data_IF_958854387245
#
_entry.id   IF_958854387245
#
_cell.length_a   1.000
_cell.length_b   1.000
_cell.length_c   1.000
_cell.angle_alpha   90.00
_cell.angle_beta   90.00
_cell.angle_gamma   90.00
#
_symmetry.space_group_name_H-M   'P 1'
#
loop_
_entity.id
_entity.type
_entity.pdbx_description
1 polymer ?
#
# COMPACT_ATOMS: atom_id res chain seq x y z
N UNK A 1 35.57 4.51 47.53
CA UNK A 1 33.79 4.75 47.51
C UNK A 1 33.91 5.84 46.58
N UNK A 2 32.69 5.75 45.50
CA UNK A 2 31.92 5.07 46.03
C UNK A 2 31.32 4.91 44.30
N UNK A 3 30.72 3.29 44.50
CA UNK A 3 30.00 2.68 43.15
C UNK A 3 28.10 3.32 43.22
N UNK A 4 28.01 3.12 41.93
CA UNK A 4 26.71 3.06 41.62
C UNK A 4 25.36 3.70 41.91
N UNK A 5 24.60 3.74 40.68
CA UNK A 5 23.03 3.81 41.08
C UNK A 5 22.56 5.11 40.54
N UNK A 6 21.75 5.01 39.46
CA UNK A 6 20.72 4.82 38.86
C UNK A 6 19.31 6.01 39.23
N UNK A 7 18.41 6.53 38.27
CA UNK A 7 17.34 6.12 37.39
C UNK A 7 16.83 7.36 36.75
N UNK A 8 16.18 7.47 35.72
CA UNK A 8 15.24 8.27 35.20
C UNK A 8 15.64 9.93 35.14
N UNK A 9 14.84 9.89 33.01
CA UNK A 9 13.54 9.16 32.60
C UNK A 9 14.02 10.03 31.29
N UNK A 10 13.68 9.14 30.57
CA UNK A 10 13.64 9.13 29.17
C UNK A 10 13.18 10.52 28.18
N UNK A 11 13.71 10.32 26.51
CA UNK A 11 13.46 10.85 25.59
C UNK A 11 13.36 11.90 25.03
N UNK A 12 14.35 11.74 24.32
CA UNK A 12 15.43 13.08 23.71
C UNK A 12 15.12 12.33 21.76
N UNK A 13 13.63 11.72 21.68
CA UNK A 13 13.62 11.15 20.53
C UNK A 13 12.07 11.69 19.97
N UNK A 14 11.68 12.90 20.23
CA UNK A 14 10.68 13.02 19.75
C UNK A 14 10.44 14.56 19.68
N UNK A 15 11.90 15.68 19.31
CA UNK A 15 11.24 16.68 19.32
C UNK A 15 11.87 17.29 17.36
N UNK A 16 11.87 16.29 16.24
CA UNK A 16 11.20 16.58 15.40
C UNK A 16 9.95 15.62 14.42
N UNK A 17 9.28 15.15 15.58
CA UNK A 17 8.36 14.41 15.58
C UNK A 17 6.91 15.33 15.16
N UNK A 18 6.72 16.39 15.53
CA UNK A 18 5.24 17.07 15.63
C UNK A 18 5.13 18.28 15.19
N UNK A 19 6.01 18.87 13.67
CA UNK A 19 6.01 19.28 12.61
C UNK A 19 5.95 18.80 11.66
N UNK A 20 6.06 17.64 11.14
CA UNK A 20 5.94 17.17 9.88
C UNK A 20 4.82 16.31 9.48
N UNK A 21 3.81 16.23 10.90
CA UNK A 21 2.14 15.97 10.39
C UNK A 21 1.59 16.56 9.69
N UNK A 22 2.09 18.01 9.02
CA UNK A 22 1.68 18.54 8.38
C UNK A 22 2.21 19.03 6.60
N UNK A 23 3.09 17.60 6.49
CA UNK A 23 4.58 17.78 5.45
C UNK A 23 3.48 16.40 4.87
N UNK A 24 2.54 16.08 4.41
CA UNK A 24 2.04 16.51 3.47
C UNK A 24 0.64 15.91 2.98
N UNK A 25 -0.80 16.68 3.28
CA UNK A 25 -1.77 16.19 2.78
C UNK A 25 -2.05 15.21 1.44
N UNK A 26 -0.77 15.86 0.64
CA UNK A 26 -0.72 15.53 -0.71
C UNK A 26 -0.33 13.82 -1.06
N UNK A 27 1.02 13.62 0.25
CA UNK A 27 0.96 12.09 0.72
C UNK A 27 -0.34 11.36 1.16
N UNK A 28 -1.06 11.77 1.74
CA UNK A 28 -2.48 10.75 2.02
C UNK A 28 -3.62 10.75 0.79
N UNK A 29 -3.34 11.94 -0.29
CA UNK A 29 -4.08 12.27 -1.56
C UNK A 29 -3.27 11.88 -2.84
N UNK A 30 -2.13 11.11 -2.75
CA UNK A 30 -1.36 10.44 -3.66
C UNK A 30 -1.41 8.84 -3.35
N UNK A 31 -1.86 8.84 -2.07
CA UNK A 31 -1.71 7.03 -1.53
C UNK A 31 -2.96 6.75 -1.99
N UNK A 32 -3.96 7.55 -1.47
CA UNK A 32 -5.72 7.11 -2.18
C UNK A 32 -5.96 7.00 -3.69
N UNK A 33 -5.56 7.79 -3.99
CA UNK A 33 -5.11 8.04 -5.45
C UNK A 33 -4.47 6.62 -6.33
N UNK A 34 -3.80 6.27 -5.50
CA UNK A 34 -2.77 5.13 -5.67
C UNK A 34 -3.58 3.78 -5.46
N UNK A 35 -4.41 4.14 -4.77
CA UNK A 35 -5.24 2.89 -4.22
C UNK A 35 -6.62 2.70 -5.00
N UNK A 36 -7.16 3.58 -5.23
CA UNK A 36 -8.15 3.96 -6.45
C UNK A 36 -7.70 3.46 -8.04
N UNK A 37 -6.21 3.85 -8.50
CA UNK A 37 -5.88 3.21 -9.43
C UNK A 37 -5.85 1.70 -10.02
N UNK A 38 -5.06 0.95 -8.43
CA UNK A 38 -5.11 -0.75 -8.44
C UNK A 38 -6.10 -0.95 -9.05
N UNK A 39 -7.25 -0.47 -7.85
CA UNK A 39 -9.10 -0.93 -8.22
C UNK A 39 -9.25 -1.00 -9.19
N UNK A 40 -9.24 0.31 -10.16
CA UNK A 40 -9.68 0.46 -11.25
C UNK A 40 -8.93 0.26 -12.28
N UNK A 41 -7.51 -0.48 -12.15
CA UNK A 41 -6.87 -1.40 -13.03
C UNK A 41 -7.32 -2.71 -12.83
N UNK A 42 -7.92 -3.28 -11.64
CA UNK A 42 -8.48 -4.63 -11.40
C UNK A 42 -9.41 -5.10 -12.05
N UNK A 43 -10.35 -3.92 -11.94
CA UNK A 43 -11.32 -3.60 -12.70
C UNK A 43 -11.62 -4.07 -14.04
N UNK A 44 -10.94 -3.27 -14.68
CA UNK A 44 -10.35 -3.21 -15.89
C UNK A 44 -9.93 -4.58 -16.73
N UNK A 45 -8.95 -5.08 -15.88
CA UNK A 45 -8.23 -6.75 -16.64
C UNK A 45 -9.61 -7.40 -15.50
N UNK A 46 -10.86 -7.32 -15.18
CA UNK A 46 -11.65 -8.31 -14.77
C UNK A 46 -12.82 -8.52 -15.99
N UNK A 47 -13.05 -6.96 -15.97
CA UNK A 47 -14.36 -6.55 -17.10
C UNK A 47 -13.59 -7.10 -18.58
N UNK A 48 -12.13 -6.95 -19.10
CA UNK A 48 -11.57 -7.46 -20.34
C UNK A 48 -11.47 -9.20 -19.97
N UNK A 49 -11.29 -10.08 -18.97
CA UNK A 49 -11.41 -11.50 -18.86
C UNK A 49 -12.83 -11.58 -19.13
N UNK A 50 -13.95 -11.24 -18.62
CA UNK A 50 -15.30 -11.69 -18.51
C UNK A 50 -15.69 -11.69 -19.84
N UNK A 51 -15.64 -10.43 -20.77
CA UNK A 51 -16.23 -9.68 -22.14
C UNK A 51 -15.16 -10.39 -23.43
N UNK A 52 -14.15 -11.00 -22.91
CA UNK A 52 -13.32 -10.96 -23.96
C UNK A 52 -12.51 -12.20 -24.05
N UNK A 53 -12.79 -12.92 -22.59
CA UNK A 53 -11.77 -14.32 -22.07
C UNK A 53 -12.47 -15.42 -23.29
N UNK A 54 -13.66 -15.22 -24.18
CA UNK A 54 -13.84 -16.70 -24.77
C UNK A 54 -13.47 -16.55 -25.87
N UNK A 55 -12.57 -15.29 -26.42
CA UNK A 55 -11.88 -15.22 -27.31
C UNK A 55 -10.10 -15.00 -27.24
N UNK A 56 -9.89 -15.11 -26.44
CA UNK A 56 -8.29 -14.87 -25.76
C UNK A 56 -7.77 -16.26 -25.69
N UNK A 57 -6.58 -16.68 -25.84
CA UNK A 57 -5.72 -18.15 -25.65
C UNK A 57 -5.94 -18.23 -24.57
N UNK A 58 -6.15 -19.95 -23.83
CA UNK A 58 -5.70 -19.77 -22.55
C UNK A 58 -4.40 -19.11 -21.72
N UNK A 59 -3.35 -19.42 -22.57
CA UNK A 59 -2.18 -18.65 -21.56
C UNK A 59 -2.17 -17.06 -21.53
N UNK A 60 -3.67 -16.46 -22.40
CA UNK A 60 -3.47 -14.95 -21.84
C UNK A 60 -4.70 -15.32 -20.93
N UNK A 61 -5.72 -15.75 -20.71
CA UNK A 61 -6.43 -16.20 -19.58
C UNK A 61 -5.57 -16.75 -18.59
N UNK A 62 -5.38 -17.35 -18.49
CA UNK A 62 -4.14 -17.91 -17.48
C UNK A 62 -3.06 -16.51 -16.70
N UNK A 63 -2.32 -15.64 -17.74
CA UNK A 63 -1.38 -14.47 -17.72
C UNK A 63 -2.25 -13.36 -16.96
N UNK A 64 -3.46 -12.74 -17.38
CA UNK A 64 -4.65 -12.16 -16.87
C UNK A 64 -4.70 -12.37 -15.39
N UNK A 65 -5.26 -14.02 -14.87
CA UNK A 65 -5.91 -13.84 -14.15
C UNK A 65 -3.88 -13.97 -12.45
N UNK A 66 -3.21 -14.48 -13.27
CA UNK A 66 -2.02 -14.18 -12.70
C UNK A 66 -1.86 -12.77 -12.20
N UNK A 67 -2.07 -12.03 -13.34
CA UNK A 67 -1.86 -10.01 -12.98
C UNK A 67 -3.21 -9.69 -12.45
N UNK A 68 -3.95 -10.35 -12.00
CA UNK A 68 -5.11 -10.11 -11.31
C UNK A 68 -4.60 -10.57 -9.51
N UNK A 69 -4.21 -11.68 -9.64
CA UNK A 69 -3.65 -12.07 -8.40
C UNK A 69 -2.58 -11.18 -7.79
N UNK A 70 -1.15 -10.95 -8.09
CA UNK A 70 -0.35 -9.97 -8.52
C UNK A 70 -0.78 -8.57 -7.99
N UNK A 71 -1.57 -8.03 -8.84
CA UNK A 71 -2.47 -6.59 -8.32
C UNK A 71 -3.28 -6.47 -6.81
N UNK A 72 -3.45 -7.68 -6.81
CA UNK A 72 -4.41 -8.01 -5.38
C UNK A 72 -3.46 -7.78 -4.13
N UNK A 73 -2.32 -8.68 -4.45
CA UNK A 73 -0.76 -8.96 -3.39
C UNK A 73 -0.54 -6.99 -3.11
N UNK A 74 -0.59 -6.36 -3.95
CA UNK A 74 -0.41 -5.05 -4.22
C UNK A 74 -1.37 -4.24 -3.53
N UNK A 75 -2.49 -4.44 -3.64
CA UNK A 75 -3.67 -3.72 -3.24
C UNK A 75 -3.55 -3.68 -1.94
N UNK A 76 -3.34 -5.29 -1.02
CA UNK A 76 -3.70 -5.64 0.10
C UNK A 76 -2.35 -5.05 0.94
N UNK A 77 -1.38 -4.84 0.30
CA UNK A 77 0.05 -4.04 1.16
C UNK A 77 -0.47 -2.39 0.90
N UNK A 78 -0.77 -1.94 -0.07
CA UNK A 78 -1.59 -0.64 0.19
C UNK A 78 -2.34 -0.29 1.18
N UNK A 79 -3.25 -1.18 1.17
CA UNK A 79 -4.08 -0.92 2.10
C UNK A 79 -4.04 -1.28 3.66
N UNK A 80 -2.51 -2.11 4.37
CA UNK A 80 -1.97 -2.14 4.81
C UNK A 80 -0.96 -0.77 5.75
N UNK A 81 -0.69 0.00 3.83
CA UNK A 81 0.17 1.39 4.52
C UNK A 81 -1.05 2.50 5.12
N UNK A 82 -2.22 2.14 5.13
CA UNK A 82 -3.41 2.98 5.57
C UNK A 82 -3.29 3.12 6.79
N UNK A 83 -3.12 1.75 7.26
CA UNK A 83 -3.80 1.30 8.78
C UNK A 83 -2.73 1.46 9.84
#
# INVERSE_FOLDING_TARGET
MTQDDESRSPNQTNMYGQTVELLSPNKMLVESATMIYILSFMLALFVMLVWKGSSLTSGQVLLGALGLMFTLSIAVRQFASFR
#
